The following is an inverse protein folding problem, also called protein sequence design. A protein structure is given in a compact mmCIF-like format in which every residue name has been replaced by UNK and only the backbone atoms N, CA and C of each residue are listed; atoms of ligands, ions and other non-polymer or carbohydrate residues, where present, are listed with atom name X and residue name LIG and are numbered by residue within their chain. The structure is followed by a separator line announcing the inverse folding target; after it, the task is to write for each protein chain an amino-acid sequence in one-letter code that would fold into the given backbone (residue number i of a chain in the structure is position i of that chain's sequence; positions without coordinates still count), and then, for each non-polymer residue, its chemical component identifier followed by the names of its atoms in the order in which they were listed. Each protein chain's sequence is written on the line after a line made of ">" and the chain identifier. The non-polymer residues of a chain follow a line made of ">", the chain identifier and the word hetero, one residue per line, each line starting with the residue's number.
data_IF_400674677143
#
_entry.id   IF_400674677143
#
_cell.length_a   1.000
_cell.length_b   1.000
_cell.length_c   1.000
_cell.angle_alpha   90.00
_cell.angle_beta   90.00
_cell.angle_gamma   90.00
#
_symmetry.space_group_name_H-M   'P 1'
#
loop_
_entity.id
_entity.type
_entity.pdbx_description
1 polymer ?
#
# COMPACT_ATOMS: atom_id res chain seq x y z
N UNK A 1 16.73 18.71 -13.66
CA UNK A 1 15.09 18.50 -12.71
C UNK A 1 14.33 19.62 -13.21
N UNK A 2 12.77 19.51 -13.38
CA UNK A 2 12.25 20.83 -13.92
C UNK A 2 11.59 20.75 -11.93
N UNK A 3 10.73 22.20 -11.58
CA UNK A 3 10.48 22.17 -10.49
C UNK A 3 9.29 21.63 -10.72
N UNK A 4 8.77 22.03 -11.57
CA UNK A 4 6.95 20.95 -11.64
C UNK A 4 7.05 19.73 -11.48
N UNK A 5 8.71 19.29 -11.76
CA UNK A 5 8.49 17.29 -11.64
C UNK A 5 8.53 17.33 -9.85
N UNK A 6 9.75 18.15 -9.34
CA UNK A 6 9.68 18.35 -7.69
C UNK A 6 8.52 18.36 -6.65
N UNK A 7 7.52 18.83 -7.36
CA UNK A 7 6.36 19.76 -6.88
C UNK A 7 5.48 17.90 -6.52
N UNK A 8 5.43 17.76 -7.91
CA UNK A 8 4.70 16.70 -8.17
C UNK A 8 4.92 15.78 -7.60
N UNK A 9 6.59 14.98 -7.01
CA UNK A 9 6.85 14.29 -7.30
C UNK A 9 6.82 13.99 -5.40
N UNK A 10 7.05 15.26 -4.67
CA UNK A 10 6.76 15.40 -3.58
C UNK A 10 5.38 15.37 -3.04
N UNK A 11 4.62 15.64 -3.86
CA UNK A 11 3.02 15.55 -3.44
C UNK A 11 2.24 14.02 -3.85
N UNK A 12 2.90 13.30 -4.63
CA UNK A 12 2.49 12.02 -5.12
C UNK A 12 3.20 11.11 -3.88
N UNK A 13 4.18 11.32 -3.21
CA UNK A 13 5.05 10.88 -2.13
C UNK A 13 4.18 11.41 -0.59
N UNK A 14 3.71 12.39 -0.56
CA UNK A 14 2.80 12.72 0.44
C UNK A 14 1.77 12.39 0.65
N UNK A 15 0.71 11.82 -0.99
CA UNK A 15 -0.20 11.08 -0.53
C UNK A 15 -0.39 10.01 0.13
N UNK A 16 0.95 9.11 -0.78
CA UNK A 16 1.49 7.61 -0.49
C UNK A 16 1.41 7.66 1.13
N UNK A 17 2.13 8.42 1.63
CA UNK A 17 2.77 8.19 2.99
C UNK A 17 0.75 8.55 3.90
N UNK A 18 0.65 9.63 3.27
CA UNK A 18 -1.16 10.07 4.03
C UNK A 18 -1.93 8.66 3.74
N UNK A 19 -1.90 8.05 3.10
CA UNK A 19 -2.54 6.80 2.58
C UNK A 19 -2.30 5.82 3.67
N UNK A 20 -0.93 5.73 3.72
CA UNK A 20 -0.07 4.79 4.80
C UNK A 20 -0.47 5.00 6.26
N UNK A 21 -0.48 6.39 6.81
CA UNK A 21 -0.81 6.68 8.35
C UNK A 21 -2.67 6.42 7.81
N UNK A 22 -3.78 7.26 7.33
CA UNK A 22 -4.62 6.47 7.47
C UNK A 22 -5.27 5.23 7.38
N UNK A 23 -4.41 4.17 6.75
CA UNK A 23 -3.97 2.85 6.61
C UNK A 23 -4.11 1.58 8.10
N UNK A 24 -2.88 2.88 9.00
CA UNK A 24 -2.61 2.64 10.20
C UNK A 24 -3.42 2.70 11.01
N UNK A 25 -3.84 3.95 11.67
CA UNK A 25 -5.11 4.22 11.62
C UNK A 25 -6.36 3.82 11.21
N UNK A 26 -6.81 3.34 10.53
CA UNK A 26 -7.81 2.33 10.00
C UNK A 26 -7.90 0.81 11.04
N UNK A 27 -6.59 0.00 10.84
CA UNK A 27 -6.01 -0.77 11.32
C UNK A 27 -6.28 -1.12 13.09
N UNK A 28 -5.63 0.21 13.02
CA UNK A 28 -5.75 0.14 15.00
C UNK A 28 -7.62 0.80 15.66
N UNK A 29 -8.32 1.87 14.64
CA UNK A 29 -9.49 1.96 15.42
C UNK A 29 -10.49 1.37 15.09
N UNK A 30 -10.46 0.73 13.36
CA UNK A 30 -11.81 0.13 13.04
C UNK A 30 -12.08 -1.02 14.24
N UNK A 31 -13.21 -1.62 14.06
CA UNK A 31 -13.98 -2.58 15.47
C UNK A 31 -14.09 -3.73 14.83
N UNK A 32 -14.17 -3.87 13.33
CA UNK A 32 -14.16 -5.60 12.31
C UNK A 32 -13.21 -5.71 12.05
N UNK A 33 -12.54 -7.24 12.32
CA UNK A 33 -11.46 -7.41 10.72
C UNK A 33 -11.34 -6.90 9.53
N UNK A 34 -12.82 -7.24 9.16
CA UNK A 34 -12.86 -7.17 7.33
C UNK A 34 -12.57 -5.31 7.26
N UNK A 35 -13.42 -4.71 8.26
CA UNK A 35 -12.96 -3.05 8.22
C UNK A 35 -11.50 -2.91 7.93
N UNK A 36 -11.08 -3.77 9.16
CA UNK A 36 -9.22 -3.34 9.27
C UNK A 36 -8.70 -3.52 7.99
N UNK A 37 -8.86 -5.13 7.50
CA UNK A 37 -8.35 -5.75 6.07
C UNK A 37 -8.52 -4.66 4.70
N UNK A 38 -9.65 -4.27 4.68
CA UNK A 38 -10.10 -3.27 3.60
C UNK A 38 -9.29 -1.83 3.86
N UNK A 39 -8.82 -1.15 4.88
CA UNK A 39 -8.52 -0.26 5.13
C UNK A 39 -6.82 -0.51 4.58
N UNK A 40 -6.43 -1.43 5.35
CA UNK A 40 -4.70 -1.82 5.04
C UNK A 40 -4.69 -2.16 3.53
N UNK A 41 -5.53 -2.64 2.64
CA UNK A 41 -4.93 -3.19 1.60
C UNK A 41 -5.08 -1.77 0.51
N UNK A 42 -6.44 -1.00 0.98
CA UNK A 42 -5.93 0.35 0.43
C UNK A 42 -4.83 1.18 0.19
N UNK A 43 -4.23 1.05 1.34
CA UNK A 43 -3.10 1.88 1.76
C UNK A 43 -1.79 1.08 1.33
N UNK A 44 -1.77 -0.50 1.35
CA UNK A 44 -0.55 -1.27 0.66
C UNK A 44 -1.13 -0.93 -0.91
N UNK A 45 -1.96 -1.00 -1.82
CA UNK A 45 -2.06 -0.66 -3.13
C UNK A 45 -2.03 0.77 -3.52
N UNK A 46 -2.77 1.64 -3.12
CA UNK A 46 -3.06 3.14 -3.92
C UNK A 46 -1.82 3.57 -2.90
N UNK A 47 -0.99 3.41 -1.58
CA UNK A 47 -0.20 4.09 -1.08
C UNK A 47 0.89 4.04 -1.44
N UNK A 48 1.22 2.90 -1.96
CA UNK A 48 2.50 2.16 -2.54
C UNK A 48 2.81 3.09 -3.95
N UNK A 49 1.18 2.71 -4.59
CA UNK A 49 1.14 3.26 -6.30
C UNK A 49 2.01 4.59 -5.90
N UNK A 50 1.22 5.28 -5.68
CA UNK A 50 1.43 6.86 -5.39
C UNK A 50 2.90 7.01 -4.72
N UNK A 51 3.49 6.23 -3.64
CA UNK A 51 4.70 6.40 -3.70
C UNK A 51 5.55 6.26 -4.60
N UNK A 52 5.42 5.40 -5.44
CA UNK A 52 6.33 4.59 -6.46
C UNK A 52 6.27 5.60 -7.64
N UNK A 53 5.06 5.83 -8.18
CA UNK A 53 4.98 6.83 -9.32
C UNK A 53 5.98 8.25 -9.11
N UNK A 54 5.58 8.70 -7.97
CA UNK A 54 6.42 10.01 -7.41
C UNK A 54 7.66 9.77 -7.88
N UNK A 55 8.60 8.37 -7.16
CA UNK A 55 9.65 8.09 -6.91
C UNK A 55 10.42 8.28 -8.83
N UNK A 56 9.61 7.57 -9.86
CA UNK A 56 9.79 7.23 -11.19
C UNK A 56 10.08 8.35 -11.69
N UNK A 57 10.23 9.60 -11.47
CA UNK A 57 11.21 10.35 -12.44
C UNK A 57 12.48 10.54 -11.64
N UNK A 58 12.70 10.14 -10.43
CA UNK A 58 14.06 10.08 -9.98
C UNK A 58 14.89 8.94 -9.90
N UNK A 59 14.39 7.98 -10.76
CA UNK A 59 15.35 6.63 -11.50
C UNK A 59 16.47 6.98 -12.36
N UNK A 60 17.05 6.53 -11.90
CA UNK A 60 18.51 6.58 -12.76
C UNK A 60 18.61 6.00 -13.64
N UNK A 61 18.30 4.63 -14.00
CA UNK A 61 18.17 3.44 -15.56
C UNK A 61 16.09 2.77 -14.94
N UNK A 62 16.50 2.21 -16.17
CA UNK A 62 14.99 1.59 -16.59
C UNK A 62 15.44 0.46 -15.62
N UNK A 63 16.36 -0.70 -15.53
CA UNK A 63 16.47 -1.50 -14.61
C UNK A 63 16.05 -1.02 -13.29
N UNK A 64 16.00 0.01 -12.38
CA UNK A 64 15.65 0.51 -11.13
C UNK A 64 14.14 0.72 -11.32
N UNK A 65 13.58 1.10 -12.39
CA UNK A 65 12.18 1.72 -12.36
C UNK A 65 11.53 0.40 -12.34
N UNK A 66 12.16 -0.59 -13.26
CA UNK A 66 11.15 -2.61 -13.53
C UNK A 66 11.04 -2.96 -11.87
N UNK A 67 12.51 -2.76 -10.91
CA UNK A 67 12.26 -3.52 -9.87
C UNK A 67 11.76 -2.11 -8.71
N UNK A 68 10.96 -1.32 -8.70
CA UNK A 68 10.14 -0.19 -8.63
C UNK A 68 9.02 -0.99 -9.02
N UNK A 69 8.18 -1.26 -10.11
CA UNK A 69 7.00 -1.71 -10.11
C UNK A 69 7.19 -3.25 -9.52
N UNK A 70 8.09 -4.24 -10.00
CA UNK A 70 8.13 -5.65 -9.06
C UNK A 70 7.71 -5.37 -7.40
N UNK A 71 8.38 -4.53 -7.11
CA UNK A 71 7.87 -4.43 -5.40
C UNK A 71 6.73 -4.28 -5.50
N UNK A 72 6.00 -3.38 -6.35
CA UNK A 72 4.79 -2.93 -6.16
C UNK A 72 3.55 -4.38 -6.48
N UNK A 73 4.09 -4.83 -7.51
CA UNK A 73 3.30 -6.37 -8.05
C UNK A 73 3.56 -7.33 -6.87
N UNK A 74 4.59 -7.11 -6.34
CA UNK A 74 4.66 -8.55 -5.35
C UNK A 74 4.12 -7.55 -3.66
N UNK A 75 4.07 -6.60 -3.76
CA UNK A 75 3.50 -6.35 -2.19
C UNK A 75 1.90 -6.37 -2.86
N UNK A 76 1.36 -5.76 -3.76
CA UNK A 76 -0.20 -6.32 -4.37
C UNK A 76 -0.96 -7.60 -3.94
N UNK A 77 0.01 -8.85 -5.01
CA UNK A 77 0.13 -10.40 -4.72
C UNK A 77 0.33 -10.52 -3.26
N UNK A 78 1.08 -10.15 -2.23
CA UNK A 78 1.46 -10.64 -0.70
C UNK A 78 0.19 -10.37 0.04
N UNK A 79 -0.60 -8.88 -0.15
CA UNK A 79 -0.93 -8.34 0.28
C UNK A 79 -2.60 -8.80 0.38
N UNK A 80 -3.22 -8.83 -1.14
CA UNK A 80 -3.91 -9.73 -1.61
C UNK A 80 -4.03 -11.28 -0.87
N UNK A 81 -3.16 -12.09 -1.16
CA UNK A 81 -2.68 -13.09 -0.58
C UNK A 81 -2.88 -13.52 0.96
N UNK A 82 -2.31 -12.63 1.97
CA UNK A 82 -2.35 -12.36 3.11
C UNK A 82 -4.11 -11.95 3.86
N UNK A 83 -4.99 -11.43 3.22
CA UNK A 83 -6.05 -10.78 3.08
C UNK A 83 -6.97 -11.45 2.79
N UNK A 84 -7.06 -12.40 2.14
CA UNK A 84 -7.67 -13.42 1.70
C UNK A 84 -7.58 -14.52 2.65
N UNK A 85 -6.52 -15.13 3.22
CA UNK A 85 -6.36 -15.80 4.09
C UNK A 85 -6.62 -15.88 5.27
N UNK A 86 -6.56 -14.69 6.13
CA UNK A 86 -7.03 -14.06 7.07
C UNK A 86 -8.72 -14.18 7.24
N UNK A 87 -9.33 -13.10 6.00
CA UNK A 87 -10.73 -13.23 6.07
C UNK A 87 -11.38 -14.73 5.49
N UNK A 88 -10.43 -15.55 5.33
CA UNK A 88 -11.07 -16.98 5.17
C UNK A 88 -11.26 -17.67 6.48
N UNK A 89 -9.89 -17.88 7.46
CA UNK A 89 -9.95 -18.17 8.60
C UNK A 89 -11.00 -17.29 9.53
N UNK A 90 -11.31 -15.85 9.52
CA UNK A 90 -12.42 -15.15 10.33
C UNK A 90 -13.43 -15.60 9.77
N UNK A 91 -13.88 -15.94 8.97
CA UNK A 91 -15.26 -16.29 7.92
C UNK A 91 -15.63 -17.78 8.53
N UNK A 92 -14.51 -18.95 8.52
CA UNK A 92 -14.54 -20.21 9.79
C UNK A 92 -14.70 -20.23 10.84
N UNK A 93 -14.85 -18.69 11.36
CA UNK A 93 -14.93 -19.18 13.06
C UNK A 93 -13.39 -19.24 14.34
N UNK A 94 -12.74 -19.40 12.85
CA UNK A 94 -11.24 -19.41 13.98
C UNK A 94 -10.31 -18.58 14.55
N UNK A 95 -11.05 -17.56 14.43
CA UNK A 95 -10.25 -15.94 14.86
C UNK A 95 -10.46 -15.57 16.20
N UNK A 96 -11.30 -16.64 17.03
CA UNK A 96 -12.10 -15.89 18.02
C UNK A 96 -10.59 -16.35 19.08
N UNK A 97 -9.77 -17.23 18.77
CA UNK A 97 -8.86 -18.00 19.36
C UNK A 97 -7.46 -17.39 19.43
N UNK A 98 -7.18 -15.86 18.72
CA UNK A 98 -5.96 -15.08 18.71
C UNK A 98 -6.04 -14.24 19.27
#
# INVERSE_FOLDING_TARGET
>A
MSLAIQILSGTLVALGTGFFLVGTLGLLRLPDLFTRLHALTKADNLGLALVILGLMPWVSDVFQGLKLLLIWVLVLASSATASHLIAKRAALGEAEEL
#
